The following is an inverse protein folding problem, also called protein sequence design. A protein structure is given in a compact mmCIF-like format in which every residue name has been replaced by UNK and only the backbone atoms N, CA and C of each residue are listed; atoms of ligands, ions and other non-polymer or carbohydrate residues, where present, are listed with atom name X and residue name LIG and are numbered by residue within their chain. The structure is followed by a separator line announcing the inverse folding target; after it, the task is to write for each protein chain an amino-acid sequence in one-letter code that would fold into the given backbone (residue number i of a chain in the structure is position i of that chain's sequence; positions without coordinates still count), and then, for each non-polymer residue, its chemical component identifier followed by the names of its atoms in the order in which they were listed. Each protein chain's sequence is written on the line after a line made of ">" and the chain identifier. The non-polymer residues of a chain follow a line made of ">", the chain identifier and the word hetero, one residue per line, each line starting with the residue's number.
data_IF_574101359264
#
_entry.id   IF_574101359264
#
_cell.length_a   1.000
_cell.length_b   1.000
_cell.length_c   1.000
_cell.angle_alpha   90.00
_cell.angle_beta   90.00
_cell.angle_gamma   90.00
#
_symmetry.space_group_name_H-M   'P 1'
#
loop_
_entity.id
_entity.type
_entity.pdbx_description
1 polymer ?
#
# COMPACT_ATOMS: atom_id res chain seq x y z
N UNK A 1 -8.10 6.90 -60.62
CA UNK A 1 -8.95 8.07 -59.92
C UNK A 1 -9.49 7.51 -58.91
N UNK A 2 -8.70 6.80 -57.75
CA UNK A 2 -9.71 5.99 -56.89
C UNK A 2 -8.66 6.14 -55.49
N UNK A 3 -8.49 7.33 -55.38
CA UNK A 3 -8.24 7.74 -53.72
C UNK A 3 -8.68 8.92 -52.81
N UNK A 4 -9.93 8.74 -52.70
CA UNK A 4 -10.93 9.53 -51.40
C UNK A 4 -11.96 8.74 -50.91
N UNK A 5 -12.29 8.11 -50.77
CA UNK A 5 -13.49 7.35 -49.81
C UNK A 5 -13.03 7.05 -48.52
N UNK A 6 -12.00 6.54 -48.33
CA UNK A 6 -11.52 6.10 -46.97
C UNK A 6 -12.08 6.95 -45.43
N UNK A 7 -11.86 8.07 -45.67
CA UNK A 7 -12.12 9.37 -44.27
C UNK A 7 -13.46 9.40 -44.53
N UNK A 8 -14.36 9.46 -45.10
CA UNK A 8 -15.60 9.65 -45.08
C UNK A 8 -16.38 8.48 -44.40
N UNK A 9 -15.90 7.73 -44.22
CA UNK A 9 -16.62 6.36 -43.99
C UNK A 9 -16.84 5.65 -42.59
N UNK A 10 -14.92 6.74 -41.76
CA UNK A 10 -15.15 6.91 -40.37
C UNK A 10 -15.76 7.90 -39.89
N UNK A 11 -16.33 9.07 -40.03
CA UNK A 11 -17.30 9.85 -39.62
C UNK A 11 -18.72 9.62 -39.24
N UNK A 12 -18.90 8.25 -39.93
CA UNK A 12 -20.44 8.11 -39.93
C UNK A 12 -20.37 6.73 -38.47
N UNK A 13 -19.43 6.50 -38.69
CA UNK A 13 -18.88 5.28 -37.03
C UNK A 13 -18.37 6.22 -36.00
N UNK A 14 -18.53 7.20 -35.76
CA UNK A 14 -18.43 8.27 -34.20
C UNK A 14 -17.41 7.95 -33.70
N UNK A 15 -15.88 7.14 -34.20
CA UNK A 15 -14.51 6.44 -33.79
C UNK A 15 -13.85 8.15 -33.87
N UNK A 16 -14.18 9.70 -33.31
CA UNK A 16 -13.07 10.68 -33.22
C UNK A 16 -13.13 10.74 -31.81
N UNK A 17 -13.86 10.43 -30.37
CA UNK A 17 -13.75 10.74 -29.11
C UNK A 17 -13.34 9.51 -28.30
N UNK A 18 -12.59 8.84 -28.46
CA UNK A 18 -12.29 7.05 -27.69
C UNK A 18 -10.70 7.31 -27.13
N UNK A 19 -9.85 8.80 -27.02
CA UNK A 19 -8.97 8.60 -26.50
C UNK A 19 -8.94 9.92 -24.80
N UNK A 20 -10.13 9.71 -24.37
CA UNK A 20 -10.38 10.13 -22.82
C UNK A 20 -10.86 10.15 -21.80
N UNK A 21 -11.79 8.83 -21.64
CA UNK A 21 -12.70 8.35 -20.73
C UNK A 21 -11.88 7.00 -20.07
N UNK A 22 -10.54 7.15 -20.31
CA UNK A 22 -9.82 5.85 -20.13
C UNK A 22 -8.69 6.37 -18.77
N UNK A 23 -8.64 7.80 -18.14
CA UNK A 23 -8.17 8.52 -17.32
C UNK A 23 -8.41 7.84 -15.91
N UNK A 24 -8.81 6.56 -15.63
CA UNK A 24 -9.57 5.88 -14.46
C UNK A 24 -9.57 4.46 -14.68
N UNK A 25 -8.29 3.91 -13.43
CA UNK A 25 -8.37 2.82 -12.98
C UNK A 25 -8.33 1.69 -13.59
N UNK A 26 -8.67 1.72 -14.93
CA UNK A 26 -8.85 0.37 -16.02
C UNK A 26 -7.42 -0.99 -15.88
N UNK A 27 -6.33 -0.36 -15.44
CA UNK A 27 -5.09 -1.44 -15.04
C UNK A 27 -4.85 -1.62 -13.51
N UNK A 28 -5.70 -1.63 -12.56
CA UNK A 28 -5.67 -2.04 -11.42
C UNK A 28 -5.47 -3.43 -11.01
N UNK A 29 -4.64 -3.74 -11.29
CA UNK A 29 -4.47 -5.76 -11.26
C UNK A 29 -5.09 -6.11 -10.07
N UNK A 30 -6.18 -7.23 -10.24
CA UNK A 30 -6.58 -7.80 -8.84
C UNK A 30 -5.33 -8.32 -8.26
N UNK A 31 -4.97 -7.81 -7.25
CA UNK A 31 -4.26 -8.57 -5.72
C UNK A 31 -4.73 -10.19 -5.65
N UNK A 32 -2.94 -10.92 -6.04
CA UNK A 32 -2.98 -12.34 -5.69
C UNK A 32 -3.79 -12.52 -4.55
N UNK A 33 -4.95 -13.69 -4.07
CA UNK A 33 -5.30 -13.99 -3.16
C UNK A 33 -4.39 -14.82 -2.35
N UNK A 34 -3.56 -14.70 -1.30
CA UNK A 34 -2.95 -15.17 -0.53
C UNK A 34 -3.48 -16.19 0.58
N UNK A 35 -2.99 -17.62 -0.09
CA UNK A 35 -3.48 -18.71 0.41
C UNK A 35 -2.59 -18.82 2.18
N UNK A 36 -3.14 -19.13 3.48
CA UNK A 36 -2.68 -19.52 4.52
C UNK A 36 -2.92 -20.91 4.94
N UNK A 37 -1.10 -21.25 5.30
CA UNK A 37 -1.51 -22.68 5.69
C UNK A 37 -1.72 -22.51 7.18
N UNK A 38 -2.60 -23.44 7.74
CA UNK A 38 -2.46 -23.50 9.09
C UNK A 38 -1.66 -25.28 9.78
N UNK A 39 -1.18 -25.41 10.31
CA UNK A 39 0.08 -26.32 10.56
C UNK A 39 -1.26 -28.01 11.56
N UNK A 40 -1.10 -28.94 10.91
CA UNK A 40 -1.43 -30.13 11.20
C UNK A 40 -1.49 -30.26 12.47
N UNK A 41 -0.39 -29.96 13.40
CA UNK A 41 -0.68 -30.10 14.81
C UNK A 41 -0.76 -29.02 15.67
N UNK A 42 -0.62 -27.96 14.78
CA UNK A 42 -1.32 -26.73 15.84
C UNK A 42 -2.50 -26.36 16.71
N UNK A 43 -2.21 -26.23 18.18
CA UNK A 43 -2.99 -26.01 19.11
C UNK A 43 -3.90 -25.08 18.55
N UNK A 44 -3.99 -24.07 18.08
CA UNK A 44 -4.37 -22.95 18.06
C UNK A 44 -5.80 -23.64 17.93
N UNK A 45 -6.51 -22.88 19.00
CA UNK A 45 -8.10 -23.15 19.29
C UNK A 45 -8.46 -21.83 18.28
N UNK A 46 -9.23 -22.46 17.06
CA UNK A 46 -9.92 -21.38 16.43
C UNK A 46 -11.32 -20.68 17.28
N UNK A 47 -11.00 -19.54 17.55
CA UNK A 47 -12.09 -18.40 17.97
C UNK A 47 -13.18 -18.81 17.23
N UNK A 48 -14.04 -19.55 16.74
CA UNK A 48 -15.22 -19.81 16.05
C UNK A 48 -16.14 -18.74 16.67
N UNK A 49 -16.55 -17.65 16.07
CA UNK A 49 -17.74 -17.12 16.55
C UNK A 49 -19.04 -17.82 16.02
N UNK A 50 -19.73 -18.21 16.83
CA UNK A 50 -20.95 -19.32 16.92
C UNK A 50 -21.91 -18.63 15.68
N UNK A 51 -22.03 -17.22 16.04
CA UNK A 51 -23.01 -16.46 14.89
C UNK A 51 -22.53 -15.72 13.46
N UNK A 52 -21.11 -16.86 13.65
CA UNK A 52 -20.53 -15.48 11.69
C UNK A 52 -21.36 -16.79 10.94
N UNK A 53 -21.87 -16.16 10.53
CA UNK A 53 -23.18 -17.42 8.89
C UNK A 53 -22.18 -15.99 7.97
N UNK A 54 -21.15 -16.87 7.69
CA UNK A 54 -20.00 -16.73 6.04
C UNK A 54 -20.12 -17.64 5.22
N UNK A 55 -19.85 -17.71 3.82
CA UNK A 55 -19.07 -18.86 3.65
C UNK A 55 -18.59 -19.51 3.89
N UNK A 56 -18.28 -21.09 3.77
CA UNK A 56 -17.41 -22.38 3.60
C UNK A 56 -15.66 -22.04 3.74
N UNK A 57 -15.91 -20.93 2.01
CA UNK A 57 -14.72 -20.28 1.75
C UNK A 57 -14.10 -18.90 1.96
N UNK A 58 -14.88 -18.17 2.45
CA UNK A 58 -15.00 -16.81 2.86
C UNK A 58 -14.40 -17.10 4.34
N UNK A 59 -14.51 -17.83 5.52
CA UNK A 59 -14.51 -18.12 6.60
C UNK A 59 -12.92 -18.07 6.98
N UNK A 60 -12.18 -18.93 5.75
CA UNK A 60 -11.13 -18.93 5.99
C UNK A 60 -10.21 -17.46 5.20
N UNK A 61 -10.45 -16.75 4.74
CA UNK A 61 -9.98 -15.49 4.50
C UNK A 61 -9.35 -14.57 5.17
N UNK A 62 -10.07 -14.21 6.66
CA UNK A 62 -9.61 -13.16 7.43
C UNK A 62 -9.22 -13.63 8.50
N UNK A 63 -8.53 -15.09 8.62
CA UNK A 63 -8.77 -15.68 9.88
C UNK A 63 -6.94 -14.98 10.30
N UNK A 64 -6.94 -14.31 11.50
CA UNK A 64 -5.79 -13.77 11.94
C UNK A 64 -4.93 -15.24 12.61
N UNK A 65 -4.32 -15.79 11.79
CA UNK A 65 -2.94 -16.76 12.37
C UNK A 65 -2.19 -15.72 12.99
N UNK A 66 -2.27 -15.86 14.84
CA UNK A 66 -1.13 -15.78 15.49
C UNK A 66 0.25 -15.69 14.85
N UNK A 67 0.81 -16.83 14.49
CA UNK A 67 1.66 -16.85 13.59
C UNK A 67 2.13 -16.08 12.59
N UNK A 68 1.04 -15.50 11.54
CA UNK A 68 1.66 -14.69 10.42
C UNK A 68 2.02 -13.27 10.91
N UNK A 69 3.69 -13.46 11.07
CA UNK A 69 3.55 -11.99 11.75
C UNK A 69 4.07 -10.95 10.37
N UNK A 70 3.75 -11.15 9.32
CA UNK A 70 3.97 -10.34 8.13
C UNK A 70 2.63 -10.07 7.71
N UNK A 71 1.42 -10.92 8.16
CA UNK A 71 0.04 -10.08 8.00
C UNK A 71 -0.64 -9.26 9.07
N UNK A 72 0.25 -9.34 10.73
CA UNK A 72 0.16 -8.28 11.66
C UNK A 72 0.98 -6.60 11.30
N UNK A 73 1.96 -7.04 10.67
CA UNK A 73 2.76 -6.20 10.17
C UNK A 73 2.01 -4.82 8.90
N UNK A 74 1.52 -5.92 7.98
CA UNK A 74 0.86 -5.29 7.39
C UNK A 74 -0.50 -4.21 7.60
N UNK A 75 -1.16 -5.18 8.53
CA UNK A 75 -2.81 -4.81 9.05
C UNK A 75 -2.08 -3.48 10.32
N UNK A 76 -0.99 -3.58 11.14
CA UNK A 76 -0.64 -2.42 11.72
C UNK A 76 -0.03 -1.20 10.95
N UNK A 77 0.17 -1.64 10.07
CA UNK A 77 0.85 -0.41 8.83
C UNK A 77 -0.71 0.17 8.20
N UNK A 78 -1.42 -0.37 7.97
CA UNK A 78 -3.15 -0.11 7.46
C UNK A 78 -3.54 0.68 8.83
N UNK A 79 -3.94 0.25 9.74
CA UNK A 79 -4.27 0.51 10.95
C UNK A 79 -3.24 2.43 10.89
N UNK A 80 -2.18 2.22 11.24
CA UNK A 80 -1.51 3.17 10.46
C UNK A 80 -1.84 4.42 9.84
N UNK A 81 -2.34 4.51 8.68
CA UNK A 81 -2.87 4.92 7.67
C UNK A 81 -4.04 6.34 7.74
N UNK A 82 -4.00 6.09 9.43
CA UNK A 82 -4.86 7.70 9.75
C UNK A 82 -4.21 8.51 9.20
N UNK A 83 -5.43 9.40 8.88
CA UNK A 83 -5.09 10.87 8.50
C UNK A 83 -4.92 11.71 9.21
N UNK A 84 -5.84 11.55 10.20
CA UNK A 84 -5.90 12.41 11.90
C UNK A 84 -4.70 12.60 12.45
N UNK A 85 -3.71 11.76 12.55
CA UNK A 85 -2.49 11.68 13.50
C UNK A 85 -0.79 12.36 12.68
N UNK A 86 -1.47 13.25 11.79
CA UNK A 86 -0.44 13.95 10.77
C UNK A 86 0.04 15.06 11.90
N UNK A 87 0.33 15.18 12.99
CA UNK A 87 0.83 16.00 13.63
C UNK A 87 1.82 15.53 14.27
N UNK A 88 3.50 16.49 13.64
CA UNK A 88 5.03 16.01 14.24
C UNK A 88 4.60 16.54 15.56
N UNK A 89 5.13 15.07 16.18
CA UNK A 89 5.51 15.71 18.13
C UNK A 89 6.91 16.17 17.88
N UNK A 90 6.80 17.51 18.44
CA UNK A 90 7.74 18.34 18.63
C UNK A 90 8.85 17.86 19.74
N UNK A 91 8.57 16.67 20.55
CA UNK A 91 9.37 15.95 21.16
C UNK A 91 10.34 14.85 20.83
N UNK A 92 9.58 14.46 19.58
CA UNK A 92 10.59 13.50 18.95
C UNK A 92 11.51 14.22 17.93
N UNK A 93 10.86 15.10 17.57
CA UNK A 93 12.23 16.39 16.54
C UNK A 93 13.26 16.49 17.46
N UNK A 94 12.79 17.12 18.69
CA UNK A 94 14.20 17.64 19.70
C UNK A 94 14.98 16.50 20.83
N UNK A 95 14.26 15.39 19.82
CA UNK A 95 15.37 14.16 20.94
C UNK A 95 15.91 13.43 19.46
N UNK A 96 15.32 13.67 18.29
CA UNK A 96 16.28 13.40 17.46
C UNK A 96 17.53 14.22 17.00
N UNK A 97 17.39 15.61 16.88
CA UNK A 97 18.23 16.47 16.53
C UNK A 97 19.35 16.48 17.82
N UNK A 98 19.12 16.24 19.13
CA UNK A 98 19.93 16.20 20.28
C UNK A 98 20.85 15.00 19.80
N UNK A 99 19.86 14.04 19.64
CA UNK A 99 21.02 12.58 19.44
C UNK A 99 21.68 12.77 17.81
N UNK A 100 21.64 13.43 17.09
CA UNK A 100 22.17 13.72 15.90
C UNK A 100 23.67 14.60 16.17
N UNK A 101 22.89 15.95 17.30
CA UNK A 101 24.42 16.54 17.18
C UNK A 101 25.38 15.89 18.22
N UNK A 102 24.60 14.52 18.86
CA UNK A 102 26.10 13.99 19.99
C UNK A 102 26.42 13.35 18.96
N UNK A 103 26.15 12.71 17.78
CA UNK A 103 26.96 11.69 16.88
C UNK A 103 27.79 12.73 16.30
N UNK A 104 27.34 14.23 15.60
CA UNK A 104 28.46 15.47 15.21
C UNK A 104 29.03 15.68 16.31
N UNK A 105 29.15 15.69 17.38
CA UNK A 105 30.14 15.82 18.30
C UNK A 105 31.21 14.55 18.62
N UNK A 106 30.78 13.80 18.46
CA UNK A 106 31.88 12.22 18.76
C UNK A 106 32.47 12.08 17.91
N UNK A 107 32.08 12.37 16.38
CA UNK A 107 33.12 12.34 15.84
C UNK A 107 33.71 13.24 15.07
N UNK A 108 33.59 14.48 15.57
CA UNK A 108 34.30 15.79 15.45
C UNK A 108 33.94 16.65 14.22
N UNK A 109 32.81 15.77 13.92
CA UNK A 109 32.69 16.06 12.22
C UNK A 109 32.47 17.67 11.83
N UNK A 110 33.81 17.92 10.97
CA UNK A 110 33.94 18.95 10.46
C UNK A 110 32.78 20.04 9.48
N UNK A 111 31.63 20.79 9.63
CA UNK A 111 30.48 21.00 9.21
C UNK A 111 31.21 22.45 8.34
N UNK A 112 32.46 22.65 8.25
CA UNK A 112 33.02 23.56 7.25
C UNK A 112 33.34 23.12 6.18
N UNK A 113 33.86 21.99 5.91
CA UNK A 113 33.52 21.51 4.53
C UNK A 113 32.48 21.55 3.87
N UNK A 114 31.58 21.91 3.88
CA UNK A 114 30.27 21.97 3.23
C UNK A 114 30.30 23.25 3.04
N UNK A 115 30.43 24.75 3.32
CA UNK A 115 30.83 25.79 2.94
C UNK A 115 31.68 26.30 1.93
N UNK A 116 32.61 25.71 1.73
CA UNK A 116 33.61 26.22 0.20
C UNK A 116 32.62 27.13 -0.90
N UNK A 117 33.30 28.16 -0.79
CA UNK A 117 32.93 28.91 -2.34
C UNK A 117 33.12 28.16 -3.41
#
# INVERSE_FOLDING_TARGET
>A
MEVSIFPAILSIFGFSQIPYILKGKLFKLKKNNSFKYVPRYSSEKKEDNIYSIDSRFAKYRDTSNSLDARRHWADARRAGRTKGNREINIRLLIITAILFFLVLWFFDFDLSIFYKK
#
